data_IF_529459082660
#
_entry.id   IF_529459082660
#
_cell.length_a   1.000
_cell.length_b   1.000
_cell.length_c   1.000
_cell.angle_alpha   90.00
_cell.angle_beta   90.00
_cell.angle_gamma   90.00
#
_symmetry.space_group_name_H-M   'P 1'
#
loop_
_entity.id
_entity.type
_entity.pdbx_description
1 polymer ?
#
# COMPACT_ATOMS: atom_id res chain seq x y z
N UNK A 1 -17.62 19.31 11.94
CA UNK A 1 -16.02 19.66 11.48
C UNK A 1 -15.50 19.02 10.12
N UNK A 2 -15.39 20.12 8.63
CA UNK A 2 -14.71 19.38 7.91
C UNK A 2 -13.82 19.11 7.14
N UNK A 3 -12.95 17.82 6.93
CA UNK A 3 -12.10 17.63 6.62
C UNK A 3 -12.04 17.50 5.05
N UNK A 4 -11.01 18.02 4.91
CA UNK A 4 -10.43 18.02 3.20
C UNK A 4 -9.41 16.52 2.79
N UNK A 5 -10.00 16.72 1.61
CA UNK A 5 -9.41 15.34 1.17
C UNK A 5 -8.38 15.06 -0.07
N UNK A 6 -6.53 15.37 0.40
CA UNK A 6 -6.54 15.45 -0.73
C UNK A 6 -5.11 14.17 -1.50
N UNK A 7 -5.54 13.89 -2.84
CA UNK A 7 -4.91 12.83 -3.59
C UNK A 7 -3.54 13.30 -3.40
N UNK A 8 -2.42 12.64 -3.01
CA UNK A 8 -0.66 12.54 -2.75
C UNK A 8 -0.44 11.50 -3.83
N UNK A 9 -0.76 10.63 -3.90
CA UNK A 9 0.06 9.43 -4.84
C UNK A 9 -1.15 8.37 -5.50
N UNK A 10 -1.28 7.91 -6.25
CA UNK A 10 -1.51 6.59 -7.15
C UNK A 10 -0.55 5.83 -7.52
N UNK A 11 -1.07 4.21 -6.78
CA UNK A 11 -0.48 3.46 -7.62
C UNK A 11 -1.61 2.34 -7.79
N UNK A 12 -1.29 1.99 -8.67
CA UNK A 12 -2.11 0.99 -8.94
C UNK A 12 -3.42 1.09 -9.16
N UNK A 13 -4.24 0.33 -8.37
CA UNK A 13 -5.94 0.61 -7.73
C UNK A 13 -5.71 1.00 -6.57
N UNK A 14 -4.83 1.94 -5.81
CA UNK A 14 -4.47 2.34 -4.88
C UNK A 14 -4.03 3.46 -4.53
N UNK A 15 -4.73 4.89 -4.02
CA UNK A 15 -4.59 6.09 -3.76
C UNK A 15 -4.63 6.55 -2.17
N UNK A 16 -3.61 7.35 -2.12
CA UNK A 16 -2.84 7.89 -0.87
C UNK A 16 -3.26 9.08 -0.97
N UNK A 17 -3.86 9.40 -0.08
CA UNK A 17 -5.14 10.68 0.21
C UNK A 17 -4.35 11.00 1.70
N UNK A 18 -4.03 12.62 2.00
CA UNK A 18 -4.01 13.27 2.53
C UNK A 18 -5.58 13.85 3.22
N UNK A 19 -5.42 13.82 4.53
CA UNK A 19 -6.74 14.72 5.69
C UNK A 19 -5.89 15.73 6.12
N UNK A 20 -6.88 16.35 5.89
CA UNK A 20 -6.56 17.95 6.51
C UNK A 20 -7.48 18.39 6.81
N UNK A 21 -7.60 19.42 8.02
CA UNK A 21 -8.99 20.24 9.12
C UNK A 21 -9.15 21.57 7.90
N UNK A 22 -8.03 21.94 7.36
CA UNK A 22 -8.16 22.96 6.48
C UNK A 22 -8.63 22.89 4.76
N UNK A 23 -9.18 23.48 4.33
CA UNK A 23 -10.06 23.61 2.81
C UNK A 23 -8.31 23.55 1.98
N UNK A 24 -7.00 24.68 3.08
CA UNK A 24 -5.80 24.33 1.93
C UNK A 24 -5.06 23.54 2.50
N UNK A 25 -4.02 22.80 1.81
CA UNK A 25 -3.01 21.66 1.62
C UNK A 25 -2.02 22.53 2.55
N UNK A 26 -1.51 21.74 3.91
CA UNK A 26 -0.51 21.94 4.46
C UNK A 26 -0.12 21.37 5.53
N UNK A 27 1.41 20.91 5.11
CA UNK A 27 1.95 19.63 5.73
C UNK A 27 1.65 19.93 7.28
N UNK A 28 1.67 21.13 7.91
CA UNK A 28 1.25 21.53 9.26
C UNK A 28 -0.07 21.05 9.61
N UNK A 29 -0.98 21.15 8.72
CA UNK A 29 -2.35 21.13 8.93
C UNK A 29 -2.82 19.45 8.62
N UNK A 30 -1.96 18.70 8.15
CA UNK A 30 -1.88 17.08 7.43
C UNK A 30 -2.47 16.89 9.22
N UNK A 31 -3.55 15.74 9.23
CA UNK A 31 -4.08 15.26 10.77
C UNK A 31 -3.64 13.87 10.11
N UNK A 32 -3.71 13.39 9.16
CA UNK A 32 -3.48 12.17 8.87
C UNK A 32 -3.03 11.49 7.88
N UNK A 33 -2.97 10.39 6.78
CA UNK A 33 -3.14 9.77 5.83
C UNK A 33 -4.14 8.56 5.56
N UNK A 34 -4.95 8.76 4.70
CA UNK A 34 -5.37 7.33 4.78
C UNK A 34 -5.56 7.01 2.68
N UNK A 35 -4.93 5.32 2.76
CA UNK A 35 -5.75 5.01 1.56
C UNK A 35 -6.65 4.32 1.21
N UNK A 36 -7.07 5.02 0.08
CA UNK A 36 -8.60 5.01 -0.34
C UNK A 36 -8.02 3.63 -1.54
N UNK A 37 -9.29 2.49 -2.33
CA UNK A 37 -9.20 2.04 -3.52
C UNK A 37 -9.67 2.58 -4.76
N UNK A 38 -9.12 2.91 -5.55
CA UNK A 38 -9.56 3.62 -6.96
C UNK A 38 -11.36 3.70 -6.90
N UNK A 39 -11.69 2.36 -6.42
CA UNK A 39 -13.78 2.65 -6.47
C UNK A 39 -13.79 3.59 -5.05
N UNK A 40 -13.04 4.36 -4.41
CA UNK A 40 -13.39 5.32 -3.31
C UNK A 40 -13.92 4.37 -2.32
N UNK A 41 -13.65 2.90 -1.39
CA UNK A 41 -14.09 2.28 -0.77
C UNK A 41 -12.30 2.79 0.44
N UNK A 42 -12.31 3.60 1.70
CA UNK A 42 -11.87 3.82 2.44
C UNK A 42 -11.28 2.24 2.45
N UNK A 43 -9.65 1.67 2.98
CA UNK A 43 -9.29 0.61 3.25
C UNK A 43 -9.15 0.93 4.82
N UNK A 44 -8.66 2.00 5.36
CA UNK A 44 -8.09 2.41 6.33
C UNK A 44 -9.22 3.60 7.32
N UNK A 45 -8.51 3.85 8.40
CA UNK A 45 -9.47 4.41 8.99
C UNK A 45 -8.53 5.30 9.99
N UNK A 46 -7.96 6.44 10.09
CA UNK A 46 -7.23 7.87 10.92
C UNK A 46 -5.79 7.18 11.18
N UNK A 47 -5.39 8.38 11.52
CA UNK A 47 -4.12 8.75 12.42
C UNK A 47 -2.78 7.65 11.94
N UNK A 48 -2.41 7.62 10.32
CA UNK A 48 -1.48 6.89 9.87
C UNK A 48 -0.67 7.77 9.33
N UNK A 49 1.07 7.62 10.07
CA UNK A 49 2.04 8.55 9.17
C UNK A 49 2.03 8.85 7.80
N UNK A 50 2.71 9.74 7.15
CA UNK A 50 2.73 9.75 5.62
C UNK A 50 3.79 8.17 5.25
N UNK A 51 4.79 8.09 5.75
CA UNK A 51 5.64 6.88 5.87
C UNK A 51 5.16 5.60 5.79
N UNK A 52 4.04 5.30 6.83
CA UNK A 52 3.37 4.12 7.26
C UNK A 52 2.23 3.52 6.18
N UNK A 53 1.26 4.86 5.97
CA UNK A 53 0.87 4.93 4.65
C UNK A 53 1.38 5.09 3.35
N UNK A 54 2.62 5.26 3.06
CA UNK A 54 3.37 4.79 2.24
C UNK A 54 3.36 2.82 2.16
N UNK A 55 4.29 2.78 3.17
CA UNK A 55 4.38 1.40 3.24
C UNK A 55 3.21 0.72 3.15
N UNK A 56 2.34 0.59 3.54
CA UNK A 56 1.02 0.12 3.72
C UNK A 56 0.67 0.17 2.29
N UNK A 57 0.20 1.03 1.50
CA UNK A 57 0.51 0.99 0.03
C UNK A 57 1.22 0.55 -0.83
N UNK A 58 2.24 0.37 -0.42
CA UNK A 58 3.43 -0.58 -1.28
C UNK A 58 2.40 -2.32 -0.84
N UNK A 59 2.52 -2.60 0.52
CA UNK A 59 2.21 -3.77 0.87
C UNK A 59 1.03 -4.20 -0.11
N UNK A 60 0.13 -3.17 -0.15
CA UNK A 60 -1.61 -3.44 -0.66
C UNK A 60 -1.08 -3.81 -2.54
N UNK A 61 -0.30 -3.07 -2.55
CA UNK A 61 0.09 -3.23 -4.42
C UNK A 61 0.60 -4.46 -4.36
N UNK A 62 1.82 -5.00 -3.42
CA UNK A 62 2.53 -5.86 -3.79
C UNK A 62 1.38 -6.96 -3.48
N UNK A 63 0.51 -7.33 -2.30
CA UNK A 63 -0.34 -8.37 -2.16
C UNK A 63 -1.35 -8.52 -3.86
N UNK A 64 -1.61 -7.73 -4.44
CA UNK A 64 -2.79 -7.64 -4.99
C UNK A 64 -2.21 -8.07 -6.53
N UNK A 65 -0.87 -7.24 -6.70
CA UNK A 65 0.14 -7.34 -8.15
C UNK A 65 0.47 -8.76 -7.80
N UNK A 66 1.39 -9.12 -6.82
CA UNK A 66 1.89 -10.28 -6.18
C UNK A 66 0.94 -11.43 -6.13
N UNK A 67 -0.48 -11.29 -6.68
CA UNK A 67 -0.79 -12.70 -6.70
C UNK A 67 -0.84 -13.48 -8.38
N UNK A 68 -0.03 -12.87 -8.76
CA UNK A 68 0.75 -13.18 -10.13
C UNK A 68 1.96 -12.62 -10.65
N UNK A 69 2.93 -13.36 -9.53
CA UNK A 69 4.28 -14.10 -9.36
C UNK A 69 5.12 -14.07 -8.37
N UNK A 70 5.35 -15.23 -8.21
CA UNK A 70 6.52 -16.42 -7.62
C UNK A 70 6.78 -16.00 -5.81
N UNK A 71 5.58 -17.41 -5.54
CA UNK A 71 6.36 -18.35 -5.12
C UNK A 71 7.47 -17.76 -4.66
N UNK A 72 7.24 -18.10 -3.15
CA UNK A 72 7.67 -19.20 -1.77
C UNK A 72 9.30 -19.30 -2.15
N UNK A 73 9.73 -18.63 -1.61
CA UNK A 73 11.01 -19.49 -0.94
C UNK A 73 11.19 -20.52 -0.32
N UNK A 74 11.83 -21.73 -0.04
CA UNK A 74 13.26 -21.58 -0.36
C UNK A 74 13.97 -22.91 -0.98
N UNK A 75 15.46 -22.39 -1.52
CA UNK A 75 16.03 -23.35 -2.05
C UNK A 75 16.89 -24.59 -1.06
N UNK A 76 15.92 -25.59 -0.64
CA UNK A 76 16.41 -26.55 0.04
C UNK A 76 15.87 -27.94 -0.42
N UNK A 77 16.71 -28.59 -1.34
CA UNK A 77 16.15 -29.91 -1.16
C UNK A 77 17.69 -30.22 -1.94
N UNK A 78 18.59 -31.14 -1.71
CA UNK A 78 19.17 -32.10 -1.98
C UNK A 78 18.20 -33.79 -2.25
N UNK A 79 18.62 -34.67 -3.10
CA UNK A 79 19.77 -34.86 -4.39
C UNK A 79 18.71 -35.43 -5.26
N UNK A 80 19.48 -35.59 -6.45
CA UNK A 80 18.48 -35.80 -7.41
C UNK A 80 19.49 -37.14 -7.56
N UNK A 81 19.65 -38.51 -7.36
CA UNK A 81 20.19 -39.69 -8.01
C UNK A 81 19.69 -40.27 -9.39
N UNK A 82 20.68 -40.04 -10.26
CA UNK A 82 20.33 -41.06 -10.90
C UNK A 82 21.29 -41.66 -12.08
N UNK A 83 21.45 -42.96 -12.12
CA UNK A 83 22.10 -44.03 -12.42
C UNK A 83 22.50 -44.00 -14.03
N UNK A 84 23.84 -44.03 -14.63
CA UNK A 84 24.33 -44.91 -15.92
C UNK A 84 24.79 -44.58 -16.95
N UNK A 85 26.31 -44.62 -16.95
CA UNK A 85 27.17 -45.11 -18.08
C UNK A 85 28.24 -45.94 -17.85
#
# INVERSE_FOLDING_TARGET
MMEYHHTIQVKGRYQLVALTREPEYSPANVVGYTVTTAGGARLDSHDMSWDEARVWMDTLVEQDGGGVSVEKKPSKSKPSTRRRS
#
